data_IF_503920487584
#
_entry.id   IF_503920487584
#
_cell.length_a   1.000
_cell.length_b   1.000
_cell.length_c   1.000
_cell.angle_alpha   90.00
_cell.angle_beta   90.00
_cell.angle_gamma   90.00
#
_symmetry.space_group_name_H-M   'P 1'
#
loop_
_entity.id
_entity.type
_entity.pdbx_description
1 polymer ?
#
# COMPACT_ATOMS: atom_id res chain seq x y z
N UNK A 1 -26.56 -29.28 -32.57
CA UNK A 1 -26.27 -28.78 -31.94
C UNK A 1 -27.16 -27.66 -30.90
N UNK A 2 -27.73 -28.26 -29.84
CA UNK A 2 -28.66 -27.83 -28.99
C UNK A 2 -28.25 -26.25 -28.88
N UNK A 3 -29.72 -25.52 -29.19
CA UNK A 3 -29.86 -24.24 -28.87
C UNK A 3 -30.08 -23.18 -27.52
N UNK A 4 -29.98 -24.47 -26.53
CA UNK A 4 -30.36 -24.73 -25.53
C UNK A 4 -28.98 -24.16 -24.36
N UNK A 5 -27.72 -25.40 -25.62
CA UNK A 5 -26.67 -24.97 -24.98
C UNK A 5 -25.22 -23.97 -25.57
N UNK A 6 -26.16 -23.65 -26.77
CA UNK A 6 -25.75 -21.94 -27.44
C UNK A 6 -26.20 -21.19 -26.13
N UNK A 7 -27.21 -20.55 -26.39
CA UNK A 7 -27.98 -20.19 -25.27
C UNK A 7 -27.09 -19.60 -24.05
N UNK A 8 -26.97 -20.96 -22.86
CA UNK A 8 -26.13 -21.16 -22.07
C UNK A 8 -24.76 -20.33 -22.15
N UNK A 9 -24.23 -20.73 -23.14
CA UNK A 9 -22.74 -20.70 -23.93
C UNK A 9 -22.62 -19.23 -24.19
N UNK A 10 -23.36 -18.39 -24.39
CA UNK A 10 -23.67 -16.67 -24.86
C UNK A 10 -23.57 -15.91 -23.59
N UNK A 11 -25.11 -16.75 -22.64
CA UNK A 11 -25.20 -16.18 -21.40
C UNK A 11 -23.93 -15.84 -20.47
N UNK A 12 -23.37 -17.13 -19.99
CA UNK A 12 -22.33 -17.74 -19.53
C UNK A 12 -21.15 -16.40 -19.56
N UNK A 13 -20.48 -16.22 -21.38
CA UNK A 13 -19.34 -15.37 -22.10
C UNK A 13 -19.81 -14.04 -21.40
N UNK A 14 -20.99 -13.48 -22.09
CA UNK A 14 -21.48 -12.05 -21.68
C UNK A 14 -21.18 -12.03 -20.08
N UNK A 15 -21.79 -12.96 -19.28
CA UNK A 15 -21.54 -12.30 -17.78
C UNK A 15 -20.16 -12.61 -17.45
N UNK A 16 -19.39 -13.10 -17.92
CA UNK A 16 -18.17 -13.50 -17.60
C UNK A 16 -17.14 -12.44 -18.58
N UNK A 17 -17.74 -11.89 -19.51
CA UNK A 17 -17.14 -10.42 -20.17
C UNK A 17 -16.89 -9.13 -19.08
N UNK A 18 -18.51 -9.52 -18.64
CA UNK A 18 -19.14 -8.15 -18.07
C UNK A 18 -18.34 -8.29 -16.54
N UNK A 19 -18.01 -9.09 -15.58
CA UNK A 19 -17.35 -9.01 -14.97
C UNK A 19 -15.61 -8.34 -14.95
N UNK A 20 -15.19 -8.92 -15.94
CA UNK A 20 -13.86 -8.93 -16.23
C UNK A 20 -13.45 -7.37 -16.79
N UNK A 21 -14.94 -6.39 -17.13
CA UNK A 21 -14.87 -4.79 -17.27
C UNK A 21 -14.84 -4.14 -16.43
N UNK A 22 -15.76 -4.83 -15.40
CA UNK A 22 -15.92 -4.23 -14.23
C UNK A 22 -14.97 -4.16 -13.13
N UNK A 23 -14.04 -5.58 -13.46
CA UNK A 23 -12.75 -5.39 -12.50
C UNK A 23 -11.52 -4.61 -12.83
N UNK A 24 -11.79 -4.31 -14.29
CA UNK A 24 -10.93 -4.11 -15.09
C UNK A 24 -11.11 -2.22 -14.62
N UNK A 25 -12.21 -2.08 -14.60
CA UNK A 25 -12.86 -0.63 -14.53
C UNK A 25 -12.61 -0.21 -12.66
N UNK A 26 -12.83 -1.13 -11.77
CA UNK A 26 -12.02 -0.95 -10.44
C UNK A 26 -10.96 -1.35 -10.33
N UNK A 27 -10.41 -1.90 -10.79
CA UNK A 27 -8.72 -1.74 -10.72
C UNK A 27 -7.83 -0.41 -11.35
N UNK A 28 -8.73 -0.11 -12.52
CA UNK A 28 -8.15 1.33 -12.98
C UNK A 28 -8.51 2.80 -11.98
N UNK A 29 -9.21 2.10 -11.15
CA UNK A 29 -9.94 3.24 -10.14
C UNK A 29 -8.59 3.20 -8.78
N UNK A 30 -8.68 2.45 -8.31
CA UNK A 30 -7.51 1.66 -7.29
C UNK A 30 -6.13 1.98 -7.37
N UNK A 31 -5.64 1.39 -9.05
CA UNK A 31 -4.40 1.65 -9.15
C UNK A 31 -4.00 3.27 -8.66
N UNK A 32 -4.41 4.77 -8.76
CA UNK A 32 -4.08 5.34 -8.96
C UNK A 32 -3.91 5.95 -7.27
N UNK A 33 -5.19 5.63 -6.53
CA UNK A 33 -5.32 5.68 -5.28
C UNK A 33 -3.97 4.79 -4.51
N UNK A 34 -3.51 3.72 -4.77
CA UNK A 34 -2.24 2.54 -4.17
C UNK A 34 -1.40 3.54 -4.29
N UNK A 35 -1.06 3.77 -5.66
CA UNK A 35 0.17 4.50 -6.28
C UNK A 35 0.41 5.92 -5.26
N UNK A 36 -0.50 6.56 -4.96
CA UNK A 36 -0.30 8.08 -4.15
C UNK A 36 -0.14 7.80 -2.95
N UNK A 37 -1.09 6.50 -2.52
CA UNK A 37 -0.67 6.38 -0.84
C UNK A 37 0.57 5.90 -0.34
N UNK A 38 1.36 4.93 -1.69
CA UNK A 38 2.53 4.68 -1.66
C UNK A 38 3.07 5.44 -1.64
N UNK A 39 3.25 6.36 -2.61
CA UNK A 39 4.48 7.68 -2.79
C UNK A 39 4.54 8.34 -1.57
N UNK A 40 3.11 8.76 -1.10
CA UNK A 40 2.63 9.68 0.26
C UNK A 40 3.34 8.31 1.79
N UNK A 41 3.28 7.31 1.92
CA UNK A 41 4.09 6.77 2.80
C UNK A 41 5.35 6.87 2.48
N UNK A 42 6.41 6.77 0.96
CA UNK A 42 7.67 6.60 1.15
C UNK A 42 8.22 7.89 1.39
N UNK A 43 7.43 9.15 1.02
CA UNK A 43 7.82 10.14 1.16
C UNK A 43 7.87 10.42 2.77
N UNK A 44 7.04 10.24 3.24
CA UNK A 44 6.90 10.36 4.81
C UNK A 44 8.40 9.53 5.28
N UNK A 45 8.34 8.44 5.26
CA UNK A 45 9.67 7.49 5.29
C UNK A 45 10.89 8.35 5.20
N UNK A 46 10.90 8.80 3.75
CA UNK A 46 12.02 9.33 3.61
C UNK A 46 12.01 10.33 4.40
N UNK A 47 11.92 11.27 4.65
CA UNK A 47 11.99 12.54 5.22
C UNK A 47 11.47 12.09 7.26
N UNK A 48 11.61 11.07 7.38
CA UNK A 48 11.65 10.57 9.03
C UNK A 48 13.38 9.91 8.82
N UNK A 49 13.64 9.35 8.28
CA UNK A 49 14.89 8.68 7.93
C UNK A 49 15.73 9.88 7.79
N UNK A 50 15.88 11.07 6.87
CA UNK A 50 16.69 11.90 6.52
C UNK A 50 16.84 13.14 7.89
N UNK A 51 15.54 13.14 8.57
CA UNK A 51 15.31 13.79 9.96
C UNK A 51 16.27 13.06 10.98
N UNK A 52 16.21 11.97 11.57
CA UNK A 52 16.85 11.30 12.05
C UNK A 52 17.94 10.35 11.35
N UNK A 53 19.07 10.59 10.72
CA UNK A 53 19.68 9.66 10.08
C UNK A 53 20.89 8.92 11.40
N UNK A 54 20.78 9.58 12.28
CA UNK A 54 22.01 8.65 13.63
C UNK A 54 21.43 7.51 14.29
N UNK A 55 19.74 8.13 13.90
CA UNK A 55 18.77 7.16 15.10
C UNK A 55 18.64 5.67 13.97
N UNK A 56 18.25 6.27 12.40
CA UNK A 56 18.05 4.87 11.64
C UNK A 56 18.86 4.45 11.73
N UNK A 57 20.47 4.60 11.06
CA UNK A 57 21.69 3.93 10.99
C UNK A 57 21.90 2.83 12.55
N UNK A 58 21.27 3.57 13.73
CA UNK A 58 21.32 2.78 15.01
C UNK A 58 19.69 1.46 15.02
N UNK A 59 19.11 2.14 13.90
CA UNK A 59 18.20 0.78 13.92
C UNK A 59 18.51 -0.38 12.67
N UNK A 60 19.37 0.30 11.85
CA UNK A 60 19.86 -0.58 11.00
C UNK A 60 20.58 -1.27 11.30
N UNK A 61 21.95 -0.74 12.33
CA UNK A 61 22.50 -1.66 12.90
C UNK A 61 21.91 -3.03 13.76
N UNK A 62 20.93 -2.14 14.19
CA UNK A 62 20.29 -3.41 15.35
C UNK A 62 19.82 -4.55 14.67
N UNK A 63 19.15 -4.10 13.33
CA UNK A 63 18.65 -4.80 12.80
C UNK A 63 19.29 -6.14 11.87
N UNK A 64 20.44 -5.51 11.38
CA UNK A 64 21.73 -6.35 10.99
C UNK A 64 22.13 -7.11 11.92
N UNK A 65 22.61 -6.95 13.03
CA UNK A 65 22.65 -7.49 14.30
C UNK A 65 21.82 -8.71 14.21
N UNK A 66 20.70 -8.63 14.33
CA UNK A 66 19.22 -9.86 14.30
C UNK A 66 19.69 -10.62 13.18
N UNK A 67 19.90 -10.27 11.81
CA UNK A 67 19.82 -10.58 10.88
C UNK A 67 21.18 -11.69 10.82
N UNK A 68 22.40 -11.46 11.42
CA UNK A 68 23.34 -11.44 11.14
C UNK A 68 23.45 -13.12 11.99
N UNK A 69 22.82 -12.29 13.77
CA UNK A 69 22.45 -13.75 14.67
C UNK A 69 21.47 -14.97 14.07
N UNK A 70 20.87 -15.04 12.78
CA UNK A 70 20.18 -15.58 12.34
C UNK A 70 20.38 -17.10 11.98
N UNK A 71 20.79 -18.08 12.14
CA UNK A 71 21.37 -19.43 11.91
C UNK A 71 21.54 -19.93 10.57
N UNK A 72 20.44 -19.37 9.66
CA UNK A 72 20.63 -20.04 8.59
C UNK A 72 20.90 -19.01 6.95
N UNK A 73 20.73 -17.24 7.98
CA UNK A 73 21.13 -16.23 6.81
C UNK A 73 22.76 -15.47 7.34
N UNK A 74 22.94 -15.76 8.50
CA UNK A 74 24.16 -14.94 9.48
C UNK A 74 25.41 -14.99 8.46
N UNK A 75 25.37 -16.26 7.91
CA UNK A 75 27.10 -16.96 7.37
C UNK A 75 26.93 -15.82 6.06
N UNK A 76 25.71 -15.69 5.20
CA UNK A 76 25.71 -15.11 4.19
C UNK A 76 26.22 -13.84 3.94
N UNK A 77 25.26 -13.13 4.93
CA UNK A 77 25.10 -12.02 5.28
C UNK A 77 26.53 -11.23 5.66
N UNK A 78 27.57 -12.34 6.43
CA UNK A 78 28.49 -11.93 7.09
C UNK A 78 29.61 -11.65 5.97
N UNK A 79 29.65 -13.13 4.83
CA UNK A 79 30.21 -12.74 3.75
C UNK A 79 29.76 -11.81 2.61
N UNK A 80 28.87 -11.18 2.67
CA UNK A 80 28.59 -10.14 1.76
C UNK A 80 28.73 -9.16 2.52
N UNK A 81 28.77 -8.44 3.69
CA UNK A 81 28.79 -7.11 4.65
C UNK A 81 30.97 -7.17 4.27
N UNK A 82 31.65 -8.77 4.23
CA UNK A 82 33.02 -8.26 4.27
C UNK A 82 33.12 -8.01 3.06
N UNK A 83 32.87 -8.60 2.05
CA UNK A 83 33.05 -8.41 0.48
C UNK A 83 32.43 -6.75 -0.07
N UNK A 84 31.51 -6.19 0.67
CA UNK A 84 30.69 -4.79 0.29
C UNK A 84 31.90 -3.60 1.08
N UNK A 85 33.46 -3.94 1.57
CA UNK A 85 33.77 -3.20 2.34
C UNK A 85 35.19 -2.44 1.14
N UNK A 86 34.90 -2.92 -0.08
CA UNK A 86 35.90 -2.12 -0.90
C UNK A 86 35.49 -1.90 -2.35
N UNK A 87 33.91 -1.81 -2.50
CA UNK A 87 33.58 -1.30 -4.00
C UNK A 87 31.91 -1.94 -3.75
N UNK A 88 31.05 -0.71 -3.81
CA UNK A 88 29.59 -1.32 -3.97
C UNK A 88 29.15 -1.64 -5.29
N UNK A 89 29.31 -2.94 -5.64
CA UNK A 89 28.23 -3.23 -6.64
C UNK A 89 26.98 -2.80 -6.56
N UNK A 90 26.14 -2.50 -8.26
CA UNK A 90 25.21 -2.17 -7.69
C UNK A 90 24.42 -3.84 -7.80
N UNK A 91 24.98 -4.80 -8.54
CA UNK A 91 24.33 -6.12 -8.04
C UNK A 91 23.93 -6.43 -6.58
N UNK A 92 24.95 -5.71 -5.66
CA UNK A 92 24.94 -6.19 -3.95
C UNK A 92 23.75 -5.37 -3.48
N UNK A 93 23.79 -4.00 -4.13
CA UNK A 93 22.58 -2.71 -3.79
C UNK A 93 21.57 -3.75 -4.02
N UNK A 94 20.93 -4.37 -5.51
CA UNK A 94 19.89 -5.09 -5.51
C UNK A 94 19.68 -5.84 -5.19
N UNK A 95 20.56 -6.92 -4.59
CA UNK A 95 20.68 -8.13 -3.95
C UNK A 95 19.81 -7.69 -2.63
N UNK A 96 20.26 -7.06 -2.18
CA UNK A 96 19.88 -6.55 -0.34
C UNK A 96 18.24 -5.50 -0.60
N UNK A 97 18.39 -4.85 -1.55
CA UNK A 97 16.97 -4.38 -1.96
C UNK A 97 15.64 -5.35 -2.00
N UNK A 98 16.03 -6.61 -2.53
CA UNK A 98 14.89 -7.74 -3.01
C UNK A 98 15.21 -8.31 -1.45
N UNK A 99 15.86 -8.65 -0.73
CA UNK A 99 15.75 -9.14 0.23
C UNK A 99 15.30 -8.61 1.57
N UNK A 100 15.16 -7.16 1.38
CA UNK A 100 14.19 -6.11 2.38
C UNK A 100 12.97 -6.32 2.21
N UNK A 101 12.86 -6.45 0.59
CA UNK A 101 11.39 -6.05 0.13
C UNK A 101 11.19 -8.04 0.23
N UNK A 102 11.40 -8.88 -0.25
CA UNK A 102 11.01 -10.23 0.89
C UNK A 102 10.69 -9.96 1.97
N UNK A 103 11.21 -9.66 2.63
CA UNK A 103 11.24 -9.88 4.08
C UNK A 103 9.62 -9.34 4.53
N UNK A 104 9.91 -8.15 4.00
CA UNK A 104 8.75 -7.24 4.46
C UNK A 104 7.63 -7.64 3.34
N UNK A 105 7.59 -7.74 2.79
CA UNK A 105 6.62 -8.54 1.63
C UNK A 105 6.14 -9.99 2.70
N UNK A 106 6.94 -10.65 2.78
CA UNK A 106 7.10 -11.66 3.85
C UNK A 106 5.67 -11.47 5.13
N UNK A 107 6.16 -10.56 6.09
CA UNK A 107 5.59 -9.61 7.15
C UNK A 107 4.47 -9.24 6.56
N UNK A 108 3.83 -8.34 5.84
CA UNK A 108 2.76 -7.96 5.11
C UNK A 108 1.45 -9.12 4.63
N UNK A 109 2.20 -10.08 4.24
CA UNK A 109 1.52 -11.00 4.09
C UNK A 109 1.06 -12.09 4.68
N UNK A 110 1.93 -12.66 6.10
CA UNK A 110 1.75 -12.86 7.53
C UNK A 110 0.51 -12.51 8.18
N UNK A 111 0.77 -10.93 7.95
CA UNK A 111 -0.04 -9.78 8.83
C UNK A 111 -1.68 -9.92 8.19
N UNK A 112 -1.33 -10.35 6.89
CA UNK A 112 -2.69 -10.25 5.72
C UNK A 112 -3.43 -11.89 6.33
N UNK A 113 -2.58 -12.82 6.19
CA UNK A 113 -3.46 -14.09 6.85
C UNK A 113 -4.10 -13.97 8.45
N UNK A 114 -3.22 -13.44 9.35
CA UNK A 114 -3.36 -13.63 10.48
C UNK A 114 -4.93 -12.34 10.96
N UNK A 115 -4.44 -10.76 10.70
CA UNK A 115 -5.81 -10.55 9.99
C UNK A 115 -7.25 -11.06 9.90
N UNK A 116 -6.97 -12.17 8.75
CA UNK A 116 -7.98 -12.75 7.95
C UNK A 116 -8.30 -13.99 8.64
N UNK A 117 -7.33 -14.81 9.49
CA UNK A 117 -7.69 -15.30 10.32
C UNK A 117 -8.35 -14.95 12.11
N UNK A 118 -8.22 -13.87 12.23
CA UNK A 118 -8.55 -13.09 13.54
C UNK A 118 -9.97 -12.60 13.15
N UNK A 119 -10.14 -11.84 11.97
CA UNK A 119 -11.28 -10.81 11.90
C UNK A 119 -12.27 -11.42 10.70
N UNK A 120 -11.84 -12.86 10.16
CA UNK A 120 -12.57 -13.66 8.98
C UNK A 120 -12.04 -12.64 7.66
N UNK A 121 -12.62 -13.06 6.49
CA UNK A 121 -12.42 -12.22 5.06
C UNK A 121 -13.39 -11.15 5.31
N UNK A 122 -12.13 -9.80 4.45
CA UNK A 122 -12.65 -8.95 4.59
C UNK A 122 -14.02 -8.36 4.15
N UNK A 123 -15.04 -8.51 5.04
CA UNK A 123 -16.48 -8.23 4.44
C UNK A 123 -16.43 -6.99 3.71
N UNK A 124 -16.73 -6.25 2.62
CA UNK A 124 -16.94 -5.36 2.42
C UNK A 124 -17.40 -3.97 2.75
N UNK A 125 -16.43 -3.19 3.13
CA UNK A 125 -16.97 -2.08 3.95
C UNK A 125 -18.04 -1.17 3.31
N UNK A 126 -19.25 -0.98 3.87
CA UNK A 126 -20.03 0.09 3.33
C UNK A 126 -19.06 1.60 3.14
N UNK A 127 -19.77 2.51 2.16
CA UNK A 127 -19.19 3.09 1.70
C UNK A 127 -18.98 4.26 2.73
N UNK A 128 -20.03 5.03 3.56
CA UNK A 128 -19.48 5.54 4.82
C UNK A 128 -18.56 5.24 5.90
N UNK A 129 -17.88 3.48 6.01
CA UNK A 129 -17.27 3.04 6.76
C UNK A 129 -15.56 3.02 6.10
N UNK A 130 -15.79 3.11 4.52
CA UNK A 130 -14.40 3.15 3.98
C UNK A 130 -13.92 4.77 3.91
N UNK A 131 -15.15 6.34 4.05
CA UNK A 131 -14.75 7.38 4.15
C UNK A 131 -14.15 7.50 5.35
N UNK A 132 -14.74 6.91 6.28
CA UNK A 132 -14.08 7.29 7.75
C UNK A 132 -13.09 6.81 7.92
N UNK A 133 -12.26 5.14 7.43
CA UNK A 133 -11.28 4.99 7.15
C UNK A 133 -10.50 5.28 6.15
N UNK A 134 -10.64 6.37 5.19
CA UNK A 134 -10.09 7.52 4.76
C UNK A 134 -9.66 8.82 5.65
N UNK A 135 -10.77 8.71 5.75
CA UNK A 135 -10.25 10.36 7.02
C UNK A 135 -9.38 9.66 8.00
N UNK A 136 -9.24 8.81 8.64
CA UNK A 136 -8.38 8.52 9.29
C UNK A 136 -6.77 8.23 8.74
N UNK A 137 -7.17 7.39 8.00
CA UNK A 137 -5.78 7.22 7.62
C UNK A 137 -4.62 8.65 7.18
N UNK A 138 -5.98 9.43 6.65
CA UNK A 138 -5.30 11.36 6.15
C UNK A 138 -4.84 12.11 7.69
N UNK A 139 -5.38 12.02 8.51
CA UNK A 139 -5.18 12.46 10.14
C UNK A 139 -3.93 11.89 10.47
N UNK A 140 -3.97 10.09 10.05
CA UNK A 140 -2.48 9.60 10.22
C UNK A 140 -1.44 10.03 9.73
N UNK A 141 -1.43 10.23 8.74
CA UNK A 141 -0.30 10.63 7.91
C UNK A 141 -0.37 11.87 7.84
N UNK A 142 -1.22 13.24 7.88
CA UNK A 142 -0.58 14.06 8.36
C UNK A 142 -0.23 15.12 9.92
N UNK A 143 -0.64 14.01 10.47
CA UNK A 143 -0.14 13.74 12.08
C UNK A 143 1.45 13.07 12.06
N UNK A 144 1.53 12.20 11.03
CA UNK A 144 3.09 11.95 10.73
C UNK A 144 3.85 12.99 10.29
N UNK A 145 3.50 13.76 9.31
CA UNK A 145 4.15 15.02 8.62
C UNK A 145 4.44 16.07 9.81
N UNK A 146 3.38 16.32 10.60
CA UNK A 146 3.57 17.17 11.76
C UNK A 146 4.54 17.42 12.65
N UNK A 147 4.75 15.09 12.92
CA UNK A 147 5.43 15.14 14.08
C UNK A 147 6.98 15.35 13.61
N UNK A 148 7.19 14.60 12.31
CA UNK A 148 8.73 14.99 11.44
C UNK A 148 8.69 16.31 11.70
N UNK A 149 8.00 17.56 11.01
CA UNK A 149 8.26 18.69 10.86
C UNK A 149 8.57 19.38 12.00
N UNK A 150 7.98 18.71 13.58
CA UNK A 150 8.79 19.00 14.51
C UNK A 150 9.80 18.55 15.46
N UNK A 151 9.90 17.30 14.79
CA UNK A 151 10.78 16.45 15.66
C UNK A 151 12.30 17.09 14.82
N UNK A 152 12.74 17.86 13.74
CA UNK A 152 13.21 17.95 13.17
C UNK A 152 13.02 19.47 12.23
N UNK A 153 12.76 19.97 12.70
CA UNK A 153 12.14 21.58 12.52
C UNK A 153 13.13 22.30 11.72
N UNK A 154 14.47 22.41 12.06
CA UNK A 154 15.77 22.69 11.78
C UNK A 154 16.72 22.30 10.19
N UNK A 155 15.47 21.21 9.67
CA UNK A 155 15.87 21.04 8.76
C UNK A 155 15.02 21.36 7.14
N UNK A 156 13.68 22.25 7.70
CA UNK A 156 12.64 22.73 7.32
C UNK A 156 13.20 23.99 6.61
N UNK A 157 13.86 23.87 5.34
CA UNK A 157 13.60 25.50 4.61
C UNK A 157 12.88 26.09 4.48
N UNK A 158 12.51 27.77 5.39
CA UNK A 158 11.39 28.48 4.78
C UNK A 158 10.24 28.38 5.95
N UNK A 159 9.57 28.91 5.26
CA UNK A 159 8.56 29.48 6.43
C UNK A 159 7.31 27.81 6.75
N UNK A 160 6.79 27.78 8.10
CA UNK A 160 6.34 26.73 8.78
C UNK A 160 4.87 26.80 8.02
N UNK A 161 4.41 28.00 7.73
CA UNK A 161 2.99 27.99 7.44
C UNK A 161 3.15 27.71 5.54
N UNK A 162 4.59 27.99 4.98
CA UNK A 162 4.30 27.42 3.45
C UNK A 162 4.39 25.60 3.68
N UNK A 163 4.90 24.89 4.47
CA UNK A 163 4.65 23.92 4.79
C UNK A 163 3.77 23.05 5.04
N UNK A 164 2.95 23.58 6.01
CA UNK A 164 1.60 23.16 6.60
C UNK A 164 0.64 23.43 5.05
N UNK A 165 0.85 24.34 4.15
CA UNK A 165 -0.01 24.93 3.18
C UNK A 165 0.17 23.78 1.74
N UNK A 166 1.55 23.48 1.95
CA UNK A 166 1.53 22.03 1.42
C UNK A 166 1.28 20.91 1.32
N UNK A 167 1.48 20.71 2.70
CA UNK A 167 0.76 19.44 3.47
C UNK A 167 -0.64 19.59 3.19
N UNK A 168 -1.34 20.59 3.69
CA UNK A 168 -2.62 20.97 3.44
C UNK A 168 -3.31 20.46 1.62
N UNK A 169 -2.20 20.80 0.90
CA UNK A 169 -2.20 20.77 -0.93
C UNK A 169 -2.63 19.46 -0.94
N UNK A 170 -1.26 18.62 -0.83
CA UNK A 170 -1.07 17.39 -0.41
C UNK A 170 -2.18 16.42 0.13
N UNK A 171 -2.55 16.26 1.48
CA UNK A 171 -3.42 15.82 2.03
C UNK A 171 -4.94 16.20 0.87
N UNK A 172 -4.99 17.49 0.34
CA UNK A 172 -6.38 17.62 -0.48
C UNK A 172 -6.46 16.82 -1.54
N UNK A 173 -5.33 17.00 -2.41
CA UNK A 173 -5.09 15.99 -3.45
C UNK A 173 -5.57 14.57 -3.30
N UNK A 174 -4.88 13.75 -2.15
CA UNK A 174 -4.66 12.54 -1.47
C UNK A 174 -6.15 12.40 -1.35
N UNK A 175 -6.86 12.50 -1.05
CA UNK A 175 -8.14 12.86 -0.34
C UNK A 175 -9.36 12.57 -1.78
N UNK A 176 -9.12 13.46 -2.49
CA UNK A 176 -9.95 13.93 -3.85
C UNK A 176 -9.53 12.90 -4.52
N UNK A 177 -8.31 12.19 -5.10
CA UNK A 177 -8.44 10.90 -5.88
C UNK A 177 -8.67 9.87 -4.95
N UNK A 178 -8.84 9.77 -3.80
CA UNK A 178 -9.50 8.60 -3.26
C UNK A 178 -10.81 8.24 -2.89
N UNK A 179 -11.26 9.57 -2.81
CA UNK A 179 -13.15 9.31 -2.73
C UNK A 179 -13.46 9.11 -3.85
N UNK A 180 -12.80 9.70 -5.06
CA UNK A 180 -13.28 9.52 -6.38
C UNK A 180 -13.10 7.99 -6.76
N UNK A 181 -11.59 7.26 -6.52
CA UNK A 181 -11.73 5.60 -6.28
C UNK A 181 -13.27 5.50 -6.00
N UNK A 182 -13.39 5.83 -4.65
CA UNK A 182 -13.86 4.78 -3.59
C UNK A 182 -15.56 5.24 -4.30
N UNK A 183 -15.76 6.52 -5.11
CA UNK A 183 -17.19 6.51 -5.30
C UNK A 183 -17.40 5.72 -6.62
N UNK A 184 -16.76 6.02 -7.65
CA UNK A 184 -16.24 5.13 -8.51
C UNK A 184 -16.70 3.53 -8.56
N UNK A 185 -16.01 2.74 -7.55
CA UNK A 185 -15.73 1.69 -6.97
C UNK A 185 -17.51 0.87 -6.47
N UNK A 186 -18.01 2.18 -5.81
CA UNK A 186 -19.20 1.82 -5.06
C UNK A 186 -20.44 1.95 -6.09
N UNK A 187 -20.25 2.92 -7.04
CA UNK A 187 -21.15 3.28 -8.05
C UNK A 187 -21.47 2.10 -8.96
N UNK A 188 -19.98 1.61 -9.72
CA UNK A 188 -20.07 0.36 -10.55
C UNK A 188 -20.38 -0.35 -9.83
N UNK A 189 -20.34 -1.08 -8.66
CA UNK A 189 -20.94 -2.20 -7.68
C UNK A 189 -22.78 -1.69 -7.85
N UNK A 190 -23.07 -0.64 -7.28
CA UNK A 190 -24.48 -1.00 -7.01
C UNK A 190 -25.40 -1.15 -8.09
N UNK A 191 -24.23 -0.38 -9.39
CA UNK A 191 -25.03 -0.82 -11.23
C UNK A 191 -25.08 -2.50 -11.25
N UNK A 192 -24.38 -2.89 -10.97
CA UNK A 192 -24.22 -4.55 -11.35
C UNK A 192 -25.17 -5.76 -10.60
N UNK A 193 -24.92 -4.75 -9.11
CA UNK A 193 -26.31 -5.78 -8.09
C UNK A 193 -27.77 -5.21 -8.79
N UNK A 194 -27.94 -4.47 -9.51
CA UNK A 194 -29.34 -4.10 -9.87
C UNK A 194 -29.28 -4.99 -11.04
N UNK A 195 -28.18 -4.80 -12.09
CA UNK A 195 -28.04 -5.54 -12.95
C UNK A 195 -28.23 -7.12 -12.84
N UNK A 196 -28.18 -7.53 -12.22
CA UNK A 196 -28.36 -9.02 -11.59
C UNK A 196 -26.48 -9.96 -11.75
N UNK A 197 -25.80 -9.20 -12.00
CA UNK A 197 -24.68 -9.55 -13.01
C UNK A 197 -23.57 -10.20 -11.26
N UNK A 198 -23.89 -9.84 -10.52
CA UNK A 198 -23.41 -10.51 -9.21
C UNK A 198 -24.43 -11.02 -8.36
N UNK A 199 -24.39 -12.35 -7.80
CA UNK A 199 -25.03 -12.95 -7.38
C UNK A 199 -24.59 -11.78 -5.70
N UNK A 200 -26.09 -11.85 -5.07
CA UNK A 200 -26.06 -11.03 -4.07
C UNK A 200 -26.30 -11.98 -3.02
N UNK A 201 -25.00 -11.56 -1.97
CA UNK A 201 -24.56 -12.78 -0.68
C UNK A 201 -25.98 -12.47 -0.05
N UNK A 202 -26.34 -14.02 -0.15
CA UNK A 202 -27.13 -14.07 1.01
C UNK A 202 -26.52 -13.99 2.42
N UNK A 203 -28.07 -13.12 3.44
CA UNK A 203 -27.89 -12.32 4.56
C UNK A 203 -27.59 -13.38 5.59
#
# INVERSE_FOLDING_TARGET
MDKALLENTLTRGISLGGRLLVDYLAWTQKAPMIFLWGFAVVVLLLMLFTAHQDTAADIVDSFLDILLNLPWVGDDIHAWLEASSGEYDQADLRRFIFLVWGILSLVLMLFGYLRTALFGPAREADFPRLHQRLWLALMLLGLGFVGVYWSASDQFSGSGWGWLGMLAVFLLVLYLVSLYGLAVNHLSRKLLDKGGFYPTPRS
#
